data_IF_144028938372
#
_entry.id   IF_144028938372
#
_cell.length_a   1.000
_cell.length_b   1.000
_cell.length_c   1.000
_cell.angle_alpha   90.00
_cell.angle_beta   90.00
_cell.angle_gamma   90.00
#
_symmetry.space_group_name_H-M   'P 1'
#
loop_
_entity.id
_entity.type
_entity.pdbx_description
1 polymer ?
#
# COMPACT_ATOMS: atom_id res chain seq x y z
N UNK A 1 37.73 24.30 17.68
CA UNK A 1 36.54 22.85 18.35
C UNK A 1 35.38 23.40 18.90
N UNK A 2 34.54 24.25 18.32
CA UNK A 2 33.37 24.69 17.69
C UNK A 2 32.85 23.64 16.49
N UNK A 3 33.84 24.21 15.39
CA UNK A 3 33.24 23.01 14.09
C UNK A 3 33.41 21.92 14.13
N UNK A 4 34.31 20.82 14.70
CA UNK A 4 33.58 19.26 14.93
C UNK A 4 32.70 19.47 15.77
N UNK A 5 32.22 20.25 16.67
CA UNK A 5 30.70 19.87 17.54
C UNK A 5 29.82 20.52 16.65
N UNK A 6 29.96 21.01 15.46
CA UNK A 6 28.65 21.41 14.92
C UNK A 6 28.65 20.80 13.69
N UNK A 7 29.55 19.50 13.15
CA UNK A 7 29.70 18.35 12.22
C UNK A 7 28.99 17.52 12.85
N UNK A 8 29.42 16.91 14.09
CA UNK A 8 28.63 15.90 15.36
C UNK A 8 27.28 16.10 15.55
N UNK A 9 27.10 17.13 15.48
CA UNK A 9 25.28 17.37 16.24
C UNK A 9 24.67 17.59 14.77
N UNK A 10 25.50 17.97 13.28
CA UNK A 10 24.20 17.58 12.10
C UNK A 10 24.41 16.31 11.66
N UNK A 11 25.37 15.55 12.18
CA UNK A 11 25.63 14.11 11.50
C UNK A 11 24.34 13.66 12.68
N UNK A 12 24.30 13.86 13.86
CA UNK A 12 23.38 13.54 14.26
C UNK A 12 21.80 13.33 14.06
N UNK A 13 21.85 14.76 13.83
CA UNK A 13 20.24 14.93 13.31
C UNK A 13 19.97 14.10 12.05
N UNK A 14 20.51 14.25 11.27
CA UNK A 14 21.00 13.33 9.90
C UNK A 14 20.40 11.83 10.08
N UNK A 15 21.35 11.33 11.03
CA UNK A 15 20.79 9.72 12.06
C UNK A 15 19.38 9.65 12.33
N UNK A 16 18.92 10.72 13.22
CA UNK A 16 17.91 10.61 14.15
C UNK A 16 16.51 10.32 13.63
N UNK A 17 16.81 11.71 11.87
CA UNK A 17 15.84 11.70 10.95
C UNK A 17 15.18 10.35 9.64
N UNK A 18 17.00 9.65 9.63
CA UNK A 18 17.23 8.45 8.86
C UNK A 18 16.10 7.37 9.29
N UNK A 19 16.06 7.61 10.72
CA UNK A 19 15.62 6.31 11.86
C UNK A 19 14.44 6.53 12.16
N UNK A 20 13.90 7.91 11.90
CA UNK A 20 12.36 8.31 11.69
C UNK A 20 11.40 7.35 10.47
N UNK A 21 12.06 8.03 9.65
CA UNK A 21 12.13 7.44 8.53
C UNK A 21 11.92 6.09 8.02
N UNK A 22 12.85 5.34 8.63
CA UNK A 22 12.97 3.63 8.32
C UNK A 22 11.63 3.57 9.28
N UNK A 23 11.47 4.32 10.76
CA UNK A 23 10.58 3.16 11.59
C UNK A 23 9.30 3.61 10.46
N UNK A 24 8.97 5.05 10.46
CA UNK A 24 7.88 5.29 9.85
C UNK A 24 6.90 3.88 8.58
N UNK A 25 8.46 4.00 7.94
CA UNK A 25 8.40 2.61 6.49
C UNK A 25 7.90 1.43 7.35
N UNK A 26 8.56 0.74 8.11
CA UNK A 26 7.91 0.10 8.98
C UNK A 26 6.58 -0.08 9.30
N UNK A 27 6.25 0.50 10.01
CA UNK A 27 5.08 0.81 10.45
C UNK A 27 3.68 1.07 9.11
N UNK A 28 3.75 1.32 7.96
CA UNK A 28 3.14 1.29 7.16
C UNK A 28 3.47 0.22 6.27
N UNK A 29 4.60 -0.82 6.43
CA UNK A 29 4.42 -2.37 5.87
C UNK A 29 3.48 -3.21 6.83
N UNK A 30 3.61 -2.89 8.05
CA UNK A 30 2.77 -3.85 8.89
C UNK A 30 1.38 -3.49 8.99
N UNK A 31 0.61 -2.44 8.77
CA UNK A 31 -0.69 -1.39 8.63
C UNK A 31 -1.03 -2.01 6.97
N UNK A 32 -0.66 -2.50 6.27
CA UNK A 32 -1.02 -2.88 4.60
C UNK A 32 -1.01 -4.19 5.45
N UNK A 33 -0.29 -5.18 6.08
CA UNK A 33 -0.55 -6.49 6.34
C UNK A 33 -2.12 -6.57 7.04
N UNK A 34 -2.22 -8.29 6.58
CA UNK A 34 -3.60 -8.42 7.46
C UNK A 34 -3.12 -8.45 8.96
N UNK A 35 -4.38 -7.95 9.76
CA UNK A 35 -3.81 -8.27 11.31
C UNK A 35 -3.85 -9.64 11.80
N UNK A 36 -5.11 -10.34 11.02
CA UNK A 36 -4.74 -11.97 10.81
C UNK A 36 -3.21 -12.80 10.87
N UNK A 37 -2.68 -13.13 11.65
CA UNK A 37 -1.15 -13.49 11.30
C UNK A 37 -1.58 -15.14 10.81
N UNK A 38 -2.53 -15.62 10.54
CA UNK A 38 -2.78 -16.78 9.54
C UNK A 38 -2.93 -16.29 8.68
N UNK A 39 -3.50 -15.15 8.10
CA UNK A 39 -4.16 -14.51 6.56
C UNK A 39 -2.77 -14.04 5.76
N UNK A 40 -1.85 -13.20 6.91
CA UNK A 40 -1.07 -12.63 6.39
C UNK A 40 -0.06 -13.33 6.14
N UNK A 41 0.17 -14.75 6.47
CA UNK A 41 1.41 -16.05 5.91
C UNK A 41 0.71 -16.72 5.33
N UNK A 42 -0.46 -16.76 4.46
CA UNK A 42 -0.93 -17.38 2.93
C UNK A 42 -2.01 -16.68 2.57
N UNK A 43 -1.71 -15.46 2.31
CA UNK A 43 -2.28 -14.31 1.15
C UNK A 43 -0.58 -13.51 0.87
N UNK A 44 -0.44 -13.00 -0.29
CA UNK A 44 0.45 -12.49 -0.95
C UNK A 44 0.10 -11.31 -0.74
N UNK A 45 0.69 -10.14 -0.51
CA UNK A 45 0.78 -8.42 -0.26
C UNK A 45 0.77 -8.12 -1.61
N UNK A 46 0.57 -8.62 -2.67
CA UNK A 46 1.08 -8.39 -4.11
C UNK A 46 0.01 -8.67 -4.98
N UNK A 47 -0.43 -7.82 -5.48
CA UNK A 47 -1.58 -8.24 -7.00
C UNK A 47 -1.17 -8.92 -7.76
N UNK A 48 -1.67 -9.79 -8.60
CA UNK A 48 -1.43 -10.21 -9.55
C UNK A 48 -2.10 -9.56 -10.74
N UNK A 49 -1.48 -8.97 -11.87
CA UNK A 49 -1.99 -8.23 -13.14
C UNK A 49 -2.40 -8.66 -14.04
N UNK A 50 -1.73 -10.78 -14.34
CA UNK A 50 -1.80 -11.88 -14.92
C UNK A 50 -3.56 -12.05 -14.88
N UNK A 51 -4.06 -11.91 -13.47
CA UNK A 51 -5.35 -12.19 -13.33
C UNK A 51 -6.30 -11.50 -14.37
N UNK A 52 -7.53 -11.94 -14.75
CA UNK A 52 -8.06 -11.06 -15.61
C UNK A 52 -9.17 -10.45 -15.17
N UNK A 53 -8.87 -9.16 -15.13
CA UNK A 53 -9.84 -7.94 -14.30
C UNK A 53 -10.55 -7.68 -15.54
N UNK A 54 -12.17 -7.82 -15.06
CA UNK A 54 -13.07 -7.43 -16.73
C UNK A 54 -13.46 -8.25 -17.50
N UNK A 55 -13.76 -9.52 -16.92
CA UNK A 55 -14.02 -10.74 -17.97
C UNK A 55 -14.91 -10.31 -18.47
N UNK A 56 -15.31 -10.61 -20.05
CA UNK A 56 -16.79 -11.01 -20.58
C UNK A 56 -17.96 -11.13 -19.64
N UNK A 57 -17.88 -11.96 -18.94
CA UNK A 57 -18.79 -12.30 -17.85
C UNK A 57 -19.55 -11.04 -17.14
N UNK A 58 -18.69 -10.32 -16.42
CA UNK A 58 -19.17 -9.18 -15.71
C UNK A 58 -19.67 -7.90 -17.09
N UNK A 59 -19.07 -7.71 -17.73
CA UNK A 59 -19.57 -6.76 -19.03
C UNK A 59 -20.66 -7.03 -19.46
N UNK A 60 -21.40 -9.00 -19.47
CA UNK A 60 -22.40 -8.77 -19.71
C UNK A 60 -23.24 -8.61 -19.21
N UNK A 61 -23.32 -9.15 -17.79
CA UNK A 61 -24.22 -8.77 -16.68
C UNK A 61 -24.64 -6.86 -16.29
N UNK A 62 -23.09 -6.39 -16.29
CA UNK A 62 -23.14 -4.90 -15.88
C UNK A 62 -23.63 -4.02 -17.43
N UNK A 63 -23.85 -4.52 -18.57
CA UNK A 63 -24.48 -4.16 -19.82
C UNK A 63 -25.92 -4.04 -19.98
N UNK A 64 -26.30 -5.41 -19.24
CA UNK A 64 -27.62 -6.26 -18.88
C UNK A 64 -28.12 -5.25 -18.27
N UNK A 65 -27.96 -4.81 -16.92
CA UNK A 65 -28.32 -4.71 -16.11
C UNK A 65 -28.48 -2.96 -16.34
N UNK A 66 -27.61 -2.48 -16.92
CA UNK A 66 -27.57 -1.16 -17.21
C UNK A 66 -28.53 -0.28 -18.19
N UNK A 67 -28.89 -1.66 -19.41
CA UNK A 67 -29.79 -1.28 -20.05
C UNK A 67 -31.09 -1.65 -19.57
N UNK A 68 -31.46 -2.88 -18.56
CA UNK A 68 -32.89 -2.81 -18.17
C UNK A 68 -33.12 -1.58 -17.03
N UNK A 69 -32.25 -0.79 -16.04
CA UNK A 69 -32.50 -0.27 -15.46
C UNK A 69 -32.74 1.52 -15.86
N UNK A 70 -31.97 1.55 -17.71
CA UNK A 70 -32.78 2.91 -18.19
C UNK A 70 -33.88 2.69 -18.92
N UNK A 71 -34.38 1.63 -18.93
CA UNK A 71 -36.11 1.59 -19.43
C UNK A 71 -36.75 1.88 -18.42
N UNK A 72 -36.57 1.62 -17.38
CA UNK A 72 -37.75 2.10 -16.14
C UNK A 72 -36.78 3.34 -15.40
N UNK A 73 -36.37 4.29 -15.88
CA UNK A 73 -35.76 5.97 -15.78
C UNK A 73 -36.76 6.29 -16.80
#
# INVERSE_FOLDING_TARGET
MSEQKQEYAAEKEFVDEKFDVERSSVVLEEEENSPIPEVAAIVSNKDDPSLPVMTFRFWVMAVLFSCVLSFFN
#
